data_IF_347462242041
#
_entry.id   IF_347462242041
#
_cell.length_a   1.000
_cell.length_b   1.000
_cell.length_c   1.000
_cell.angle_alpha   90.00
_cell.angle_beta   90.00
_cell.angle_gamma   90.00
#
_symmetry.space_group_name_H-M   'P 1'
#
loop_
_entity.id
_entity.type
_entity.pdbx_description
1 polymer ?
#
# COMPACT_ATOMS: atom_id res chain seq x y z
N UNK A 1 13.75 11.77 -6.07
CA UNK A 1 12.37 10.60 -5.65
C UNK A 1 11.85 11.39 -4.28
N UNK A 2 10.62 11.29 -4.20
CA UNK A 2 10.09 11.70 -2.80
C UNK A 2 9.61 10.65 -2.15
N UNK A 3 10.15 10.93 -0.57
CA UNK A 3 9.16 10.53 0.53
C UNK A 3 7.98 11.31 0.58
N UNK A 4 6.73 10.86 0.64
CA UNK A 4 5.36 11.13 1.49
C UNK A 4 5.00 10.40 2.63
N UNK A 5 4.66 11.06 3.82
CA UNK A 5 3.87 10.80 4.62
C UNK A 5 2.51 11.18 4.79
N UNK A 6 2.05 9.67 5.23
CA UNK A 6 0.19 9.89 5.51
C UNK A 6 -0.34 9.76 6.09
N UNK A 7 -1.37 9.89 6.61
CA UNK A 7 -2.26 9.59 7.84
C UNK A 7 -3.35 8.40 7.58
N UNK A 8 -3.32 6.89 8.04
CA UNK A 8 -4.28 6.41 8.27
C UNK A 8 -5.00 6.58 9.11
N UNK A 9 -6.41 7.46 8.73
CA UNK A 9 -7.17 7.31 9.46
C UNK A 9 -8.05 5.90 10.11
N UNK A 10 -7.71 5.10 9.67
CA UNK A 10 -8.39 4.27 10.63
C UNK A 10 -7.17 3.18 11.38
N UNK A 11 -6.11 3.72 11.94
CA UNK A 11 -4.97 3.44 13.47
C UNK A 11 -6.13 4.19 14.47
N UNK A 12 -5.71 3.29 15.56
CA UNK A 12 -6.31 3.71 16.86
C UNK A 12 -5.50 5.12 17.43
N UNK A 13 -6.31 6.13 18.08
CA UNK A 13 -5.81 7.02 18.08
C UNK A 13 -4.59 7.07 19.57
N UNK A 14 -4.43 6.44 19.64
CA UNK A 14 -2.89 5.87 20.81
C UNK A 14 -2.21 5.39 20.21
N UNK A 15 -1.99 5.49 18.76
CA UNK A 15 -0.54 5.22 17.62
C UNK A 15 -0.36 6.56 16.60
N UNK A 16 0.51 6.55 16.17
CA UNK A 16 0.55 7.99 15.26
C UNK A 16 0.38 7.75 14.04
N UNK A 17 -0.34 6.49 13.52
CA UNK A 17 -1.25 6.27 12.79
C UNK A 17 0.11 7.04 10.95
N UNK A 18 1.29 7.22 11.35
CA UNK A 18 1.26 7.68 9.85
C UNK A 18 1.99 6.61 9.10
N UNK A 19 2.09 6.52 7.86
CA UNK A 19 2.81 5.32 7.10
C UNK A 19 3.53 6.30 6.30
N UNK A 20 4.52 6.10 5.82
CA UNK A 20 5.29 6.08 4.79
C UNK A 20 5.64 5.41 3.71
N UNK A 21 5.54 6.39 2.29
CA UNK A 21 5.73 6.01 0.92
C UNK A 21 6.80 6.88 0.01
N UNK A 22 6.83 6.29 -1.00
CA UNK A 22 7.93 6.73 -2.01
C UNK A 22 7.34 6.90 -3.48
N UNK A 23 7.78 8.00 -3.94
CA UNK A 23 7.17 7.75 -5.11
C UNK A 23 8.16 8.67 -6.42
N UNK A 24 8.48 8.34 -7.78
CA UNK A 24 9.59 8.99 -8.88
C UNK A 24 9.18 10.05 -8.92
N UNK A 25 7.37 10.10 -9.38
CA UNK A 25 6.46 11.61 -9.57
C UNK A 25 5.58 11.52 -8.47
N UNK A 26 5.67 13.22 -8.20
CA UNK A 26 5.13 13.65 -7.14
C UNK A 26 3.94 14.04 -8.05
N UNK A 27 3.78 14.79 -9.05
CA UNK A 27 2.92 14.76 -9.89
C UNK A 27 1.96 13.97 -10.12
N UNK A 28 2.45 13.29 -10.71
CA UNK A 28 1.61 11.52 -11.03
C UNK A 28 1.23 10.90 -9.67
N UNK A 29 1.74 11.04 -8.59
CA UNK A 29 1.53 10.43 -7.45
C UNK A 29 0.03 11.08 -6.99
N UNK A 30 0.35 12.65 -6.32
CA UNK A 30 -0.94 13.58 -6.39
C UNK A 30 -2.08 13.17 -7.02
N UNK A 31 -1.97 13.10 -8.59
CA UNK A 31 -3.07 13.13 -9.40
C UNK A 31 -3.62 11.70 -9.39
N UNK A 32 -3.33 10.81 -9.12
CA UNK A 32 -4.11 9.52 -8.65
C UNK A 32 -4.65 9.21 -7.02
N UNK A 33 -3.40 10.00 -6.02
CA UNK A 33 -3.81 10.03 -4.74
C UNK A 33 -4.68 10.79 -4.30
N UNK A 34 -5.30 12.24 -5.41
CA UNK A 34 -6.17 13.17 -5.16
C UNK A 34 -8.07 12.19 -5.62
N UNK A 35 -7.86 11.18 -6.37
CA UNK A 35 -8.73 10.38 -6.66
C UNK A 35 -9.41 9.54 -5.49
N UNK A 36 -8.76 8.71 -4.86
CA UNK A 36 -8.69 8.08 -3.70
C UNK A 36 -9.51 8.70 -2.84
N UNK A 37 -8.18 10.19 -2.07
CA UNK A 37 -8.48 10.65 -1.07
C UNK A 37 -9.84 11.80 -1.28
N UNK A 38 -10.61 11.65 -0.56
CA UNK A 38 -12.44 12.71 -0.44
C UNK A 38 -11.57 13.88 0.72
N UNK A 39 -11.07 13.65 2.11
CA UNK A 39 -10.73 14.82 3.02
C UNK A 39 -9.70 15.96 1.85
N UNK A 40 -10.79 17.16 2.02
CA UNK A 40 -10.43 18.29 1.51
C UNK A 40 -8.76 19.00 2.35
N UNK A 41 -8.92 18.52 3.71
CA UNK A 41 -8.05 19.44 4.87
C UNK A 41 -6.83 18.89 4.23
N UNK A 42 -6.62 17.12 4.25
CA UNK A 42 -5.69 16.31 3.66
C UNK A 42 -5.08 16.48 2.42
N UNK A 43 -5.83 17.06 1.76
CA UNK A 43 -5.24 17.31 0.35
C UNK A 43 -4.58 19.09 0.26
N UNK A 44 -5.37 19.31 0.73
CA UNK A 44 -4.77 20.97 1.18
C UNK A 44 -3.08 21.42 2.00
N UNK A 45 -3.17 20.40 3.50
CA UNK A 45 -2.10 20.04 3.46
C UNK A 45 -0.93 19.61 2.72
N UNK A 46 -1.54 18.38 1.86
CA UNK A 46 -0.63 18.05 0.93
C UNK A 46 0.11 19.19 -0.05
N UNK A 47 -0.50 20.23 -0.43
CA UNK A 47 -0.46 20.71 -1.25
C UNK A 47 0.83 22.21 -0.73
N UNK A 48 0.39 22.50 0.53
CA UNK A 48 1.15 23.60 1.31
C UNK A 48 2.47 22.78 1.52
N UNK A 49 2.26 21.60 1.43
CA UNK A 49 4.03 21.23 2.17
C UNK A 49 4.81 20.73 0.43
N UNK A 50 4.06 20.39 -0.30
CA UNK A 50 4.45 19.97 -1.68
C UNK A 50 5.29 21.64 -2.35
N UNK A 51 4.37 22.40 -2.26
CA UNK A 51 4.86 24.17 -1.84
C UNK A 51 6.49 24.73 -1.30
N UNK A 52 6.74 23.68 -0.24
CA UNK A 52 7.41 23.76 0.66
C UNK A 52 7.48 24.55 1.87
N UNK A 53 5.92 24.90 2.26
CA UNK A 53 5.64 24.96 3.68
C UNK A 53 6.29 23.09 4.73
N UNK A 54 6.08 23.86 5.81
CA UNK A 54 6.19 22.17 7.05
C UNK A 54 5.27 22.51 7.31
N UNK A 55 4.54 21.35 6.75
CA UNK A 55 3.53 20.14 7.57
C UNK A 55 3.66 18.65 7.98
N UNK A 56 3.47 18.84 8.45
CA UNK A 56 3.55 17.22 9.61
C UNK A 56 1.81 16.80 9.69
N UNK A 57 2.16 15.88 9.58
CA UNK A 57 1.05 14.55 10.21
C UNK A 57 1.31 14.11 11.68
N UNK A 58 2.52 14.38 12.03
CA UNK A 58 2.94 14.17 13.61
C UNK A 58 2.51 15.23 14.26
N UNK A 59 2.54 14.99 15.72
CA UNK A 59 2.79 15.83 16.30
C UNK A 59 4.11 16.79 16.86
N UNK A 60 4.78 17.30 15.90
CA UNK A 60 6.23 18.14 15.31
C UNK A 60 5.79 18.81 14.32
N UNK A 61 6.88 20.11 14.47
CA UNK A 61 6.79 21.21 13.54
C UNK A 61 8.89 20.78 12.64
N UNK A 62 9.08 19.00 12.82
CA UNK A 62 10.47 19.09 12.36
C UNK A 62 10.43 18.83 10.66
N UNK A 63 11.25 19.58 10.09
CA UNK A 63 11.24 19.58 8.61
C UNK A 63 11.76 18.17 7.74
N UNK A 64 12.04 17.10 8.66
CA UNK A 64 12.55 15.66 8.31
C UNK A 64 11.06 15.37 8.88
N UNK A 65 9.82 15.48 9.54
CA UNK A 65 8.87 14.99 9.18
C UNK A 65 8.03 15.54 8.12
N UNK A 66 8.31 16.71 7.25
CA UNK A 66 6.98 16.88 5.90
C UNK A 66 6.73 16.21 5.23
N UNK A 67 5.07 16.31 5.27
CA UNK A 67 4.51 15.36 4.30
C UNK A 67 5.04 15.14 3.29
N UNK A 68 5.81 15.93 2.45
CA UNK A 68 6.47 15.33 1.38
C UNK A 68 7.80 16.25 1.35
N UNK A 69 8.86 15.07 0.74
CA UNK A 69 10.18 15.70 1.38
C UNK A 69 10.63 14.82 0.04
N UNK A 70 11.23 16.24 -0.79
CA UNK A 70 12.07 15.54 -2.18
C UNK A 70 14.14 14.75 -1.88
N UNK A 71 14.37 14.56 -2.39
CA UNK A 71 15.45 13.48 -1.84
C UNK A 71 16.51 13.76 -4.06
N UNK A 72 16.57 14.79 -4.21
CA UNK A 72 17.38 14.68 -6.06
C UNK A 72 18.48 14.19 -5.71
N UNK A 73 19.51 13.17 -4.75
CA UNK A 73 20.34 12.53 -4.94
C UNK A 73 20.07 11.26 -4.44
N UNK A 74 18.37 10.44 -4.27
CA UNK A 74 18.21 9.42 -4.02
C UNK A 74 18.76 8.55 -5.25
N UNK A 75 19.12 7.48 -4.96
CA UNK A 75 19.51 6.63 -6.01
C UNK A 75 19.04 5.06 -5.77
N UNK A 76 18.29 5.12 -6.59
CA UNK A 76 18.20 3.47 -7.05
C UNK A 76 19.17 2.47 -7.60
N UNK A 77 19.49 1.19 -6.64
CA UNK A 77 20.53 0.76 -6.60
C UNK A 77 20.55 -0.61 -7.32
N UNK A 78 19.27 -1.11 -6.74
CA UNK A 78 18.78 -2.42 -7.59
C UNK A 78 17.42 -2.25 -7.85
N UNK A 79 16.59 -3.29 -9.16
CA UNK A 79 15.57 -3.75 -8.93
C UNK A 79 15.05 -5.43 -9.29
N UNK A 80 13.95 -5.73 -8.75
CA UNK A 80 13.80 -6.53 -9.05
C UNK A 80 12.48 -7.03 -9.35
N UNK A 81 11.93 -7.94 -9.65
CA UNK A 81 10.45 -8.31 -10.21
C UNK A 81 10.30 -9.68 -9.92
N UNK A 82 8.87 -9.88 -9.33
CA UNK A 82 8.28 -10.91 -8.57
C UNK A 82 7.04 -11.32 -9.58
N UNK A 83 6.32 -12.23 -9.71
CA UNK A 83 5.73 -12.62 -10.15
C UNK A 83 4.78 -14.28 -9.63
N UNK A 84 3.54 -14.17 -9.39
CA UNK A 84 2.92 -14.86 -9.16
C UNK A 84 1.86 -15.38 -9.72
N UNK A 85 1.33 -16.36 -9.83
CA UNK A 85 -0.40 -17.05 -10.72
C UNK A 85 -1.14 -17.82 -10.00
N UNK A 86 -2.20 -18.06 -9.74
CA UNK A 86 -3.47 -18.42 -8.93
C UNK A 86 -2.87 -19.17 -7.67
N UNK A 87 -2.12 -17.28 -6.94
CA UNK A 87 -1.52 -17.72 -5.03
C UNK A 87 -2.49 -17.55 -4.53
N UNK A 88 -2.79 -17.97 -3.12
CA UNK A 88 -2.97 -17.90 -2.01
C UNK A 88 -2.07 -16.93 -1.09
N UNK A 89 -2.27 -15.74 -0.57
CA UNK A 89 -1.49 -14.83 0.35
C UNK A 89 -2.19 -15.02 1.68
N UNK A 90 -1.78 -15.36 2.71
CA UNK A 90 -2.27 -14.60 3.64
C UNK A 90 -1.70 -13.75 4.75
N UNK A 91 -2.53 -12.92 5.12
CA UNK A 91 -2.65 -11.19 4.87
C UNK A 91 -2.91 -11.18 6.07
N UNK A 92 -2.67 -10.32 7.10
CA UNK A 92 -2.36 -9.80 8.49
C UNK A 92 -2.29 -8.35 8.84
N UNK A 93 -3.56 -8.10 9.54
CA UNK A 93 -3.37 -6.44 9.66
C UNK A 93 -2.72 -6.46 11.15
N UNK A 94 -1.76 -4.79 12.05
CA UNK A 94 -1.27 -4.96 12.52
C UNK A 94 -1.82 -5.58 14.43
N UNK A 95 -2.96 -5.68 14.45
CA UNK A 95 -3.20 -6.67 15.46
C UNK A 95 -3.77 -8.20 15.14
N UNK A 96 -2.83 -8.60 14.09
CA UNK A 96 -2.74 -9.71 13.66
C UNK A 96 -3.76 -11.04 13.54
N UNK A 97 -4.91 -9.68 12.55
CA UNK A 97 -6.18 -10.01 12.13
C UNK A 97 -6.09 -10.50 10.72
N UNK A 98 -6.38 -12.16 10.38
CA UNK A 98 -6.21 -12.59 9.51
C UNK A 98 -6.94 -12.31 8.42
N UNK A 99 -6.82 -12.65 6.93
CA UNK A 99 -7.21 -12.40 5.42
C UNK A 99 -6.47 -13.29 4.97
N UNK A 100 -7.29 -14.64 4.21
CA UNK A 100 -6.87 -15.26 3.20
C UNK A 100 -7.42 -14.44 1.97
N UNK A 101 -6.76 -14.36 0.64
CA UNK A 101 -6.86 -13.31 -0.32
C UNK A 101 -6.23 -14.98 -1.40
N UNK A 102 -7.07 -14.84 -2.76
CA UNK A 102 -6.79 -16.10 -3.71
C UNK A 102 -6.72 -14.74 -4.87
N UNK A 103 -5.34 -14.84 -5.49
CA UNK A 103 -4.96 -14.23 -6.64
C UNK A 103 -5.10 -14.34 -8.09
N UNK A 104 -5.59 -14.08 -9.24
CA UNK A 104 -5.07 -15.32 -10.66
C UNK A 104 -3.79 -14.36 -10.93
N UNK A 105 -3.42 -13.27 -10.78
CA UNK A 105 -1.78 -12.70 -11.26
C UNK A 105 -1.32 -11.42 -9.87
N UNK A 106 -0.41 -12.13 -9.61
CA UNK A 106 0.59 -10.89 -8.80
C UNK A 106 1.46 -10.49 -9.63
N UNK A 107 1.84 -9.12 -9.52
CA UNK A 107 3.25 -8.62 -10.17
C UNK A 107 3.66 -7.74 -9.28
N UNK A 108 4.82 -7.37 -8.78
CA UNK A 108 5.49 -7.29 -7.50
C UNK A 108 7.04 -6.46 -8.09
N UNK A 109 6.47 -5.67 -8.19
CA UNK A 109 8.26 -4.39 -8.62
C UNK A 109 8.91 -3.69 -7.28
N UNK A 110 10.03 -4.42 -6.62
CA UNK A 110 10.99 -4.29 -5.43
C UNK A 110 12.36 -3.51 -6.15
N UNK A 111 12.56 -2.06 -5.12
CA UNK A 111 13.60 -1.46 -5.17
C UNK A 111 14.41 -1.43 -3.95
N UNK A 112 15.55 -1.29 -4.34
CA UNK A 112 16.73 -1.20 -3.37
C UNK A 112 16.79 0.29 -4.02
N UNK A 113 16.46 1.03 -2.01
CA UNK A 113 17.22 2.44 -2.91
C UNK A 113 17.97 3.25 -1.22
N UNK A 114 18.83 3.99 -2.28
CA UNK A 114 19.00 5.18 -0.96
C UNK A 114 18.52 6.55 -1.12
N UNK A 115 18.00 6.90 0.37
CA UNK A 115 17.15 7.58 -0.02
C UNK A 115 17.89 8.80 1.47
N UNK A 116 18.03 9.74 1.45
CA UNK A 116 18.75 10.72 2.07
C UNK A 116 19.50 9.81 3.61
N UNK A 117 20.79 9.18 2.16
CA UNK A 117 21.27 8.49 3.43
C UNK A 117 21.45 7.31 3.80
N UNK A 118 20.12 6.89 3.88
CA UNK A 118 19.35 5.74 4.48
C UNK A 118 18.65 4.73 3.41
N UNK A 119 19.50 3.19 3.91
CA UNK A 119 19.02 2.20 2.69
C UNK A 119 17.97 1.56 2.88
N UNK A 120 16.71 1.54 1.84
CA UNK A 120 15.69 0.80 1.80
C UNK A 120 15.01 -0.12 1.08
N UNK A 121 14.61 -1.03 1.41
CA UNK A 121 13.76 -1.63 -0.05
C UNK A 121 12.56 -1.22 0.23
N UNK A 122 12.04 -0.70 -1.44
CA UNK A 122 10.54 -0.37 -1.32
C UNK A 122 9.99 -1.88 -2.28
N UNK A 123 8.70 -1.47 -2.46
CA UNK A 123 7.84 -2.29 -3.22
C UNK A 123 6.96 -1.53 -3.96
N UNK A 124 6.08 -2.33 -4.78
CA UNK A 124 4.98 -1.91 -5.24
C UNK A 124 4.41 -3.03 -5.96
N UNK A 125 2.87 -2.92 -5.88
CA UNK A 125 2.39 -4.19 -6.32
C UNK A 125 0.56 -3.85 -7.88
N UNK A 126 0.49 -5.01 -8.30
CA UNK A 126 -0.74 -5.15 -8.91
C UNK A 126 -1.24 -6.17 -9.20
N UNK A 127 -2.28 -6.54 -7.99
CA UNK A 127 -3.19 -7.87 -7.67
C UNK A 127 -4.13 -7.43 -9.18
N UNK A 128 -4.18 -9.17 -9.85
CA UNK A 128 -5.56 -8.92 -10.69
C UNK A 128 -6.46 -10.43 -10.56
N UNK A 129 -7.91 -10.22 -10.64
CA UNK A 129 -8.23 -11.60 -9.95
C UNK A 129 -8.61 -11.75 -8.41
N UNK A 130 -8.66 -10.74 -7.59
CA UNK A 130 -8.23 -10.53 -6.34
C UNK A 130 -9.50 -11.31 -5.46
N UNK A 131 -9.67 -12.22 -5.05
CA UNK A 131 -10.98 -12.26 -4.10
C UNK A 131 -10.24 -12.44 -2.84
N UNK A 132 -11.57 -12.28 -1.64
CA UNK A 132 -11.74 -12.96 -0.17
C UNK A 132 -12.23 -14.22 0.19
N UNK A 133 -11.36 -14.82 0.51
CA UNK A 133 -11.73 -16.41 1.05
C UNK A 133 -12.75 -16.03 2.65
N UNK A 134 -14.11 -16.37 2.44
CA UNK A 134 -14.69 -16.23 3.54
C UNK A 134 -15.06 -17.67 4.20
N UNK A 135 -14.53 -17.94 5.43
CA UNK A 135 -14.14 -18.81 5.82
C UNK A 135 -15.58 -18.94 6.42
N UNK A 136 -16.17 -18.46 7.22
CA UNK A 136 -17.73 -18.51 7.69
C UNK A 136 -18.93 -19.40 6.73
N UNK A 137 -18.98 -18.45 5.30
CA UNK A 137 -19.38 -18.88 4.27
C UNK A 137 -19.29 -19.98 3.42
N UNK A 138 -17.85 -20.66 3.45
CA UNK A 138 -17.21 -20.98 2.97
C UNK A 138 -17.50 -20.92 1.30
N UNK A 139 -17.16 -19.65 0.65
CA UNK A 139 -17.24 -18.98 -0.46
C UNK A 139 -16.19 -17.75 -0.72
N UNK A 140 -16.48 -17.55 -1.96
CA UNK A 140 -15.88 -16.51 -2.07
C UNK A 140 -16.44 -14.78 -1.79
N UNK A 141 -16.07 -13.66 -1.41
CA UNK A 141 -16.23 -12.65 -1.13
C UNK A 141 -15.30 -11.42 -2.02
N UNK A 142 -15.70 -10.07 -2.11
CA UNK A 142 -15.12 -9.12 -2.71
C UNK A 142 -14.14 -8.72 -1.80
N UNK A 143 -12.84 -9.07 -1.73
CA UNK A 143 -11.42 -7.94 -1.16
C UNK A 143 -11.80 -6.60 -1.34
N UNK A 144 -12.50 -5.92 -0.10
CA UNK A 144 -12.40 -4.18 0.16
C UNK A 144 -11.30 -3.98 0.34
N UNK A 145 -10.25 -2.96 0.25
CA UNK A 145 -9.25 -2.11 0.80
C UNK A 145 -9.52 -1.08 2.18
N UNK A 146 -8.69 -1.62 3.15
CA UNK A 146 -9.41 -0.57 4.39
C UNK A 146 -8.26 0.20 4.82
N UNK A 147 -7.10 -0.10 4.02
CA UNK A 147 -5.53 0.96 4.72
C UNK A 147 -5.89 2.55 4.05
N UNK A 148 -4.64 2.85 4.03
CA UNK A 148 -4.00 4.37 3.44
C UNK A 148 -4.69 4.34 2.56
N UNK A 149 -5.18 5.17 1.83
CA UNK A 149 -5.60 5.27 0.24
C UNK A 149 -4.93 6.20 -0.85
N UNK A 150 -3.82 5.21 -0.98
CA UNK A 150 -2.68 4.32 -1.80
C UNK A 150 -2.77 2.98 -2.16
N UNK A 151 -3.84 2.74 -2.54
CA UNK A 151 -4.40 1.59 -3.60
C UNK A 151 -5.46 2.00 -4.06
N UNK A 152 -5.10 1.68 -5.41
CA UNK A 152 -6.54 2.02 -6.90
C UNK A 152 -6.66 1.00 -7.16
N UNK A 153 -7.95 0.46 -6.85
CA UNK A 153 -9.18 -0.71 -7.03
C UNK A 153 -10.09 -0.60 -8.26
N UNK A 154 -10.35 -1.35 -8.98
CA UNK A 154 -11.41 -1.27 -9.75
C UNK A 154 -11.88 -3.14 -9.38
N UNK A 155 -12.75 -2.53 -9.28
CA UNK A 155 -13.87 -3.80 -8.77
C UNK A 155 -15.47 -3.93 -10.05
N UNK A 156 -15.13 -5.52 -10.43
CA UNK A 156 -16.30 -5.64 -11.86
C UNK A 156 -17.32 -6.93 -10.87
N UNK A 157 -16.64 -7.56 -9.95
CA UNK A 157 -17.84 -8.13 -8.92
C UNK A 157 -18.45 -6.84 -8.39
N UNK A 158 -19.74 -7.18 -8.42
CA UNK A 158 -20.96 -6.61 -7.92
C UNK A 158 -21.52 -7.08 -6.74
N UNK A 159 -21.69 -5.78 -5.61
CA UNK A 159 -22.25 -6.55 -4.24
C UNK A 159 -23.04 -5.24 -4.22
N UNK A 160 -24.22 -5.56 -3.83
CA UNK A 160 -25.68 -4.41 -3.40
C UNK A 160 -25.00 -4.15 -1.60
N UNK A 161 -24.43 -2.95 -1.62
CA UNK A 161 -23.70 -2.56 -0.05
C UNK A 161 -25.59 -2.30 0.57
N UNK A 162 -26.53 -1.43 -0.07
CA UNK A 162 -28.04 -1.49 0.67
C UNK A 162 -28.67 -2.54 1.33
N UNK A 163 -28.27 -3.96 0.59
CA UNK A 163 -28.49 -4.84 0.98
C UNK A 163 -27.74 -6.02 1.67
N UNK A 164 -26.59 -5.51 1.46
CA UNK A 164 -25.75 -6.59 1.78
C UNK A 164 -25.48 -8.42 1.43
N UNK A 165 -25.96 -8.30 0.30
CA UNK A 165 -26.31 -9.21 -0.27
C UNK A 165 -24.91 -9.43 -1.67
N UNK A 166 -24.15 -10.59 -1.92
CA UNK A 166 -23.83 -10.35 -2.96
C UNK A 166 -24.95 -10.63 -4.35
N UNK A 167 -24.24 -10.10 -5.43
CA UNK A 167 -25.17 -10.24 -7.11
C UNK A 167 -24.80 -11.31 -7.78
N UNK A 168 -23.83 -12.01 -7.24
CA UNK A 168 -22.93 -13.41 -8.17
C UNK A 168 -23.02 -14.61 -6.96
N UNK A 169 -22.74 -15.80 -8.05
CA UNK A 169 -22.43 -16.75 -7.04
C UNK A 169 -20.96 -17.21 -6.29
N UNK A 170 -21.28 -16.83 -4.57
CA UNK A 170 -20.06 -17.12 -4.18
C UNK A 170 -19.29 -18.08 -4.15
N UNK A 171 -19.51 -19.59 -4.54
CA UNK A 171 -18.82 -20.65 -5.05
C UNK A 171 -17.93 -20.48 -6.42
N UNK A 172 -18.17 -19.21 -7.05
CA UNK A 172 -17.80 -19.35 -8.57
C UNK A 172 -16.55 -18.13 -8.63
N UNK A 173 -15.17 -18.56 -8.84
CA UNK A 173 -14.12 -17.39 -8.52
C UNK A 173 -14.26 -16.91 -9.72
N UNK A 174 -14.96 -17.23 -10.99
CA UNK A 174 -14.36 -16.62 -12.02
C UNK A 174 -14.98 -15.31 -11.91
N UNK A 175 -15.91 -14.95 -11.22
CA UNK A 175 -16.51 -13.79 -10.98
C UNK A 175 -15.86 -12.22 -10.47
N UNK A 176 -14.77 -12.86 -9.79
CA UNK A 176 -13.84 -11.80 -9.36
C UNK A 176 -12.09 -11.63 -10.47
N UNK A 177 -12.66 -12.59 -11.46
CA UNK A 177 -11.46 -11.84 -12.30
C UNK A 177 -11.17 -11.06 -12.78
N UNK A 178 -11.80 -10.17 -12.92
CA UNK A 178 -11.47 -8.93 -13.83
C UNK A 178 -11.22 -7.52 -12.05
N UNK A 179 -11.37 -8.17 -11.34
CA UNK A 179 -11.05 -7.19 -10.11
C UNK A 179 -9.20 -7.31 -9.63
N UNK A 180 -9.32 -6.01 -9.68
CA UNK A 180 -7.86 -5.33 -9.81
C UNK A 180 -7.87 -4.31 -8.44
N UNK A 181 -6.26 -4.62 -7.61
CA UNK A 181 -5.90 -3.84 -6.56
C UNK A 181 -4.20 -3.20 -7.04
N UNK A 182 -4.43 -2.08 -6.73
CA UNK A 182 -2.66 -1.57 -7.15
C UNK A 182 -2.11 -0.63 -6.45
N UNK A 183 -1.01 -0.81 -6.14
CA UNK A 183 -0.34 0.36 -5.28
C UNK A 183 0.19 1.49 -6.26
N UNK A 184 -0.45 2.55 -5.68
CA UNK A 184 -0.34 4.39 -6.69
C UNK A 184 1.71 4.34 -6.42
N UNK A 185 1.99 3.99 -5.23
CA UNK A 185 3.19 4.29 -5.08
C UNK A 185 4.35 3.06 -4.90
N UNK A 186 5.93 3.65 -3.75
CA UNK A 186 6.09 2.50 -3.39
C UNK A 186 5.75 2.52 -1.86
N UNK A 187 5.40 1.37 -1.33
CA UNK A 187 5.56 0.61 -0.11
C UNK A 187 6.96 0.69 0.65
N UNK A 188 7.43 1.01 1.82
CA UNK A 188 8.75 0.54 2.81
C UNK A 188 8.63 -0.99 3.14
N UNK A 189 9.59 -1.69 2.63
CA UNK A 189 9.26 -2.95 3.57
C UNK A 189 10.20 -2.73 4.63
N UNK A 190 11.71 -2.42 4.27
CA UNK A 190 12.80 -2.76 5.10
C UNK A 190 13.73 -1.79 5.65
N UNK A 191 14.66 -1.76 6.26
CA UNK A 191 15.23 -0.32 5.94
C UNK A 191 16.73 -1.15 6.73
N UNK A 192 17.65 -0.03 6.46
CA UNK A 192 18.91 -0.98 6.35
C UNK A 192 20.31 0.13 7.02
N UNK A 193 21.20 0.29 7.87
CA UNK A 193 22.07 1.03 8.27
C UNK A 193 23.05 0.88 7.32
N UNK A 194 23.14 0.04 6.55
CA UNK A 194 24.34 0.04 5.56
C UNK A 194 23.64 -0.83 3.95
N UNK A 195 25.13 -0.52 3.11
CA UNK A 195 24.60 -0.86 1.94
C UNK A 195 24.61 -2.84 1.91
N UNK A 196 25.87 -2.96 2.57
CA UNK A 196 26.34 -4.05 2.91
C UNK A 196 25.01 -5.08 3.39
N UNK A 197 24.33 -4.74 4.51
CA UNK A 197 23.03 -5.44 5.60
C UNK A 197 22.06 -5.93 3.95
N UNK A 198 21.61 -4.16 3.35
CA UNK A 198 20.86 -4.99 2.63
C UNK A 198 21.36 -5.63 0.96
N UNK A 199 22.24 -5.81 1.05
CA UNK A 199 22.51 -6.51 -0.09
C UNK A 199 22.83 -7.81 0.12
N UNK A 200 23.05 -8.29 1.14
CA UNK A 200 23.27 -9.46 2.08
C UNK A 200 21.96 -9.94 2.86
N UNK A 201 20.96 -8.80 2.50
CA UNK A 201 19.58 -9.46 2.50
C UNK A 201 18.66 -10.55 1.61
N UNK A 202 18.45 -11.44 2.35
CA UNK A 202 16.61 -11.93 1.59
C UNK A 202 15.72 -12.19 2.02
N UNK A 203 14.88 -11.97 0.87
CA UNK A 203 13.49 -10.92 0.79
C UNK A 203 12.48 -12.33 0.96
N UNK A 204 11.79 -12.75 2.04
CA UNK A 204 11.21 -13.44 2.80
C UNK A 204 9.93 -13.43 2.05
N UNK A 205 8.90 -14.46 1.97
CA UNK A 205 7.58 -14.31 1.55
C UNK A 205 6.57 -12.91 2.91
N UNK A 206 6.90 -13.47 4.09
CA UNK A 206 6.67 -12.18 5.09
C UNK A 206 7.01 -11.16 4.51
N UNK A 207 7.90 -10.84 3.95
CA UNK A 207 8.00 -9.35 3.28
C UNK A 207 7.07 -8.71 2.15
N UNK A 208 7.05 -9.68 1.66
CA UNK A 208 5.80 -9.90 0.49
C UNK A 208 4.36 -9.80 0.80
N UNK A 209 4.03 -10.13 1.65
CA UNK A 209 3.03 -9.96 2.62
C UNK A 209 2.88 -8.57 3.68
N UNK A 210 3.93 -8.09 3.85
CA UNK A 210 3.98 -6.68 4.62
C UNK A 210 3.87 -5.70 3.57
N UNK A 211 3.91 -6.15 2.09
CA UNK A 211 3.96 -4.84 1.41
C UNK A 211 2.45 -4.80 1.09
N UNK A 212 1.84 -5.80 1.50
CA UNK A 212 0.39 -5.50 0.90
C UNK A 212 -0.65 -5.37 2.13
N UNK A 213 0.25 -5.11 3.60
CA UNK A 213 -0.59 -4.43 4.56
C UNK A 213 -1.78 -3.58 4.55
N UNK A 214 -1.86 -2.35 3.24
CA UNK A 214 -2.68 -1.94 3.74
C UNK A 214 -3.97 -2.20 2.50
N UNK A 215 -4.03 -3.47 2.28
CA UNK A 215 -5.32 -4.27 1.85
C UNK A 215 -6.21 -4.59 3.59
N UNK A 216 -5.44 -5.20 4.24
CA UNK A 216 -6.41 -5.08 5.53
C UNK A 216 -7.03 -4.21 6.32
N UNK A 217 -5.93 -3.07 6.16
CA UNK A 217 -5.96 -1.76 6.71
C UNK A 217 -5.32 -1.80 7.97
N UNK A 218 -5.00 -0.43 9.10
CA UNK A 218 -4.12 -0.38 10.08
C UNK A 218 -2.86 -1.41 9.56
N UNK A 219 -2.19 -0.56 8.90
CA UNK A 219 -0.79 -0.76 8.43
C UNK A 219 0.45 -0.45 9.69
N UNK A 220 -0.20 0.07 10.82
CA UNK A 220 0.57 0.19 11.74
C UNK A 220 1.91 -0.57 12.27
#
# INVERSE_FOLDING_TARGET
MYKITLYDCNCPSCTSGVAEFYADNIIKFQKEWFKLEDDKDRKERFLKSLNGDIITDYYSDSPELNIVQEDNDAKILRTQSLHFSNHRFALYNAYHCRSDILVNGAAFSLRYICFQGKYIIVGRYRLSGVVCINNFSQGYERQCVYGNRVLKTEYHSFVDFDKGVPLYNINDITNYKDDIIESICYIPIKYFDTYEDMQSYDLSHDDIIALMRDILGEAG
#
